data_IF_425379675325
#
_entry.id   IF_425379675325
#
_cell.length_a   1.000
_cell.length_b   1.000
_cell.length_c   1.000
_cell.angle_alpha   90.00
_cell.angle_beta   90.00
_cell.angle_gamma   90.00
#
_symmetry.space_group_name_H-M   'P 1'
#
loop_
_entity.id
_entity.type
_entity.pdbx_description
1 polymer ?
#
# COMPACT_ATOMS: atom_id res chain seq x y z
N UNK A 1 7.83 3.23 -3.88
CA UNK A 1 8.14 3.63 -4.98
C UNK A 1 9.10 4.88 -5.02
N UNK A 2 9.85 5.35 -6.29
CA UNK A 2 11.07 6.54 -6.03
C UNK A 2 10.15 7.90 -6.04
N UNK A 3 8.72 7.84 -6.56
CA UNK A 3 8.14 9.15 -7.07
C UNK A 3 7.42 9.19 -5.43
N UNK A 4 7.35 8.30 -4.68
CA UNK A 4 7.11 9.04 -3.16
C UNK A 4 8.36 9.36 -2.01
N UNK A 5 9.32 9.73 -2.59
CA UNK A 5 10.23 10.42 -2.06
C UNK A 5 9.97 12.19 -2.01
N UNK A 6 10.29 12.62 -1.07
CA UNK A 6 9.94 14.55 -0.84
C UNK A 6 8.67 14.19 0.03
N UNK A 7 7.57 15.23 -0.57
CA UNK A 7 6.44 15.53 0.04
C UNK A 7 5.35 14.74 0.10
N UNK A 8 5.61 13.45 -1.05
CA UNK A 8 4.48 12.63 -0.70
C UNK A 8 4.78 11.36 0.44
N UNK A 9 5.99 11.09 0.80
CA UNK A 9 6.13 10.22 1.91
C UNK A 9 5.56 11.11 3.32
N UNK A 10 6.20 12.16 3.46
CA UNK A 10 5.43 13.00 4.28
C UNK A 10 3.80 13.24 4.62
N UNK A 11 3.44 13.25 2.95
CA UNK A 11 1.73 13.21 3.34
C UNK A 11 1.29 11.77 3.72
N UNK A 12 1.84 10.51 3.27
CA UNK A 12 1.94 9.17 3.76
C UNK A 12 1.76 9.28 5.46
N UNK A 13 3.13 9.24 5.44
CA UNK A 13 3.40 9.65 7.04
C UNK A 13 2.31 10.30 8.06
N UNK A 14 2.19 11.81 7.79
CA UNK A 14 0.69 12.16 8.50
C UNK A 14 -0.48 11.65 8.36
N UNK A 15 -0.87 10.83 7.21
CA UNK A 15 -1.97 10.31 6.96
C UNK A 15 -2.23 9.04 7.97
N UNK A 16 -1.54 8.11 8.06
CA UNK A 16 -1.31 6.96 8.76
C UNK A 16 -1.10 7.28 10.24
N UNK A 17 -0.49 8.41 10.84
CA UNK A 17 -0.20 8.82 12.31
C UNK A 17 -1.61 9.62 12.43
N UNK A 18 -2.40 10.16 11.79
CA UNK A 18 -4.21 10.74 11.91
C UNK A 18 -4.62 9.54 12.07
N UNK A 19 -4.45 8.70 11.31
CA UNK A 19 -5.67 7.66 11.21
C UNK A 19 -5.60 6.21 12.64
N UNK A 20 -4.34 6.38 12.89
CA UNK A 20 -3.81 5.77 13.32
C UNK A 20 -4.05 5.95 14.58
N UNK A 21 -4.03 7.45 15.02
CA UNK A 21 -4.81 8.08 16.75
C UNK A 21 -6.41 7.97 16.41
N UNK A 22 -7.08 8.00 15.22
CA UNK A 22 -8.09 7.91 15.46
C UNK A 22 -9.07 6.92 15.67
N UNK A 23 -7.90 5.53 15.32
CA UNK A 23 -8.46 4.48 15.95
C UNK A 23 -7.82 3.95 17.10
N UNK A 24 -7.04 4.88 17.93
CA UNK A 24 -6.22 4.17 18.53
C UNK A 24 -7.64 4.22 19.91
N UNK A 25 -8.53 4.53 20.57
CA UNK A 25 -9.53 4.59 21.41
C UNK A 25 -10.69 3.51 20.95
N UNK A 26 -10.47 2.96 19.73
CA UNK A 26 -11.53 1.39 19.19
C UNK A 26 -10.53 0.23 19.32
N UNK A 27 -11.72 -0.44 19.30
CA UNK A 27 -11.34 -1.80 18.93
C UNK A 27 -10.62 -2.26 17.95
N UNK A 28 -10.43 -1.22 16.57
CA UNK A 28 -9.74 -1.21 16.02
C UNK A 28 -8.46 -1.91 15.73
N UNK A 29 -7.99 -3.26 15.28
CA UNK A 29 -6.23 -3.36 15.14
C UNK A 29 -5.60 -3.24 14.09
N UNK A 30 -4.72 -2.03 13.90
CA UNK A 30 -3.97 -1.89 13.45
C UNK A 30 -2.51 -1.87 12.81
N UNK A 31 -2.67 -2.28 11.73
CA UNK A 31 -1.03 -2.77 11.20
C UNK A 31 -0.42 -1.87 9.95
N UNK A 32 0.63 -1.04 10.56
CA UNK A 32 1.59 -0.06 9.19
C UNK A 32 2.39 -1.14 8.73
N UNK A 33 2.47 -0.82 7.47
CA UNK A 33 3.29 -1.69 6.56
C UNK A 33 4.12 -0.93 5.58
N UNK A 34 5.12 -0.66 5.19
CA UNK A 34 5.92 -0.13 3.55
C UNK A 34 6.16 -1.20 2.69
N UNK A 35 6.28 -1.29 1.86
CA UNK A 35 7.07 -1.94 0.94
C UNK A 35 7.85 -1.74 -0.59
N UNK A 36 8.42 -1.90 -0.73
CA UNK A 36 9.55 -1.62 -2.00
C UNK A 36 10.15 -2.54 -2.77
N UNK A 37 10.54 -2.33 -3.87
CA UNK A 37 11.23 -3.39 -4.21
C UNK A 37 13.05 -2.91 -4.06
N UNK A 38 14.14 -4.14 -3.89
CA UNK A 38 15.26 -4.22 -3.86
C UNK A 38 16.02 -4.50 -5.58
N UNK A 39 16.97 -3.84 -5.88
CA UNK A 39 17.50 -3.55 -7.01
C UNK A 39 18.39 -4.77 -7.19
N UNK A 40 18.36 -5.32 -7.84
CA UNK A 40 19.03 -6.54 -8.73
C UNK A 40 20.44 -6.42 -8.82
N UNK A 41 21.58 -7.09 -8.93
CA UNK A 41 22.67 -6.71 -8.91
C UNK A 41 22.95 -7.04 -10.59
N UNK A 42 23.52 -5.95 -10.98
CA UNK A 42 24.00 -6.15 -12.74
C UNK A 42 23.71 -6.99 -13.23
N UNK A 43 25.04 -8.03 -12.72
CA UNK A 43 24.78 -9.52 -13.56
C UNK A 43 23.88 -10.17 -13.38
N UNK A 44 22.91 -10.31 -12.35
CA UNK A 44 21.66 -11.33 -12.84
C UNK A 44 20.28 -10.37 -13.62
N UNK A 45 20.66 -9.20 -13.18
CA UNK A 45 19.70 -8.55 -14.36
C UNK A 45 20.14 -8.59 -16.17
N UNK A 46 21.52 -8.95 -16.19
CA UNK A 46 22.50 -9.27 -17.31
C UNK A 46 22.15 -10.53 -18.10
N UNK A 47 21.99 -11.66 -16.71
CA UNK A 47 22.03 -13.16 -17.17
C UNK A 47 20.15 -12.93 -17.74
N UNK A 48 19.93 -12.56 -16.59
CA UNK A 48 18.05 -12.41 -17.52
C UNK A 48 17.40 -12.21 -18.29
N UNK A 49 17.76 -10.96 -18.65
CA UNK A 49 17.86 -10.62 -19.99
C UNK A 49 18.45 -11.44 -20.86
N UNK A 50 19.36 -12.39 -21.07
CA UNK A 50 19.86 -12.72 -22.03
C UNK A 50 19.13 -14.36 -21.98
N UNK A 51 18.50 -14.89 -20.51
CA UNK A 51 17.83 -15.94 -20.42
C UNK A 51 16.95 -15.63 -21.30
N UNK A 52 16.56 -16.43 -22.67
CA UNK A 52 15.15 -16.74 -23.50
C UNK A 52 13.86 -17.37 -22.60
N UNK A 53 14.00 -17.48 -21.86
CA UNK A 53 12.82 -18.17 -20.72
C UNK A 53 12.02 -16.82 -20.75
N UNK A 54 10.54 -16.96 -21.16
CA UNK A 54 9.60 -15.85 -20.86
C UNK A 54 8.85 -16.59 -20.17
N UNK A 55 9.22 -16.35 -19.01
CA UNK A 55 8.21 -16.31 -17.40
C UNK A 55 6.57 -15.17 -18.05
N UNK A 56 5.80 -15.55 -18.32
CA UNK A 56 4.56 -14.35 -17.79
C UNK A 56 4.52 -14.06 -16.63
N UNK A 57 4.49 -12.99 -16.32
CA UNK A 57 4.24 -13.02 -14.96
C UNK A 57 4.88 -13.29 -14.25
N UNK A 58 6.18 -12.61 -13.96
CA UNK A 58 6.83 -12.77 -13.10
C UNK A 58 7.96 -11.71 -12.79
N UNK A 59 7.77 -10.77 -11.74
CA UNK A 59 8.45 -9.78 -11.32
C UNK A 59 10.19 -10.93 -10.93
N UNK A 60 11.02 -9.84 -11.58
CA UNK A 60 12.52 -9.96 -10.68
C UNK A 60 13.50 -9.76 -9.39
N UNK A 61 12.53 -8.38 -8.82
CA UNK A 61 12.69 -7.68 -8.04
C UNK A 61 12.65 -8.28 -6.43
N UNK A 62 12.99 -8.71 -5.88
CA UNK A 62 12.99 -9.00 -4.51
C UNK A 62 12.18 -7.42 -3.71
N UNK A 63 10.89 -8.38 -3.00
CA UNK A 63 9.91 -7.18 -2.49
C UNK A 63 10.44 -6.90 -0.49
N UNK A 64 10.76 -5.87 -0.20
CA UNK A 64 11.31 -5.64 0.97
C UNK A 64 10.24 -5.19 1.54
N UNK A 65 9.76 -6.22 2.97
CA UNK A 65 8.13 -5.61 3.86
C UNK A 65 8.97 -4.45 4.99
N UNK A 66 8.89 -3.19 5.04
CA UNK A 66 9.06 -2.68 6.04
C UNK A 66 7.92 -2.38 7.23
N UNK A 67 8.38 -2.88 8.31
CA UNK A 67 7.16 -2.97 9.52
C UNK A 67 7.18 -1.78 10.42
N UNK A 68 6.42 -1.06 10.16
CA UNK A 68 6.46 0.19 11.32
C UNK A 68 5.42 0.38 12.14
N UNK A 69 4.48 -0.81 12.45
CA UNK A 69 3.29 -1.01 13.66
C UNK A 69 2.76 -2.44 13.23
N UNK A 70 2.68 -3.35 14.00
CA UNK A 70 2.16 -4.58 14.23
C UNK A 70 0.81 -4.36 14.69
N UNK A 71 -0.24 -5.27 14.66
CA UNK A 71 -1.47 -5.27 15.43
C UNK A 71 -1.43 -5.16 16.75
N UNK A 72 -0.75 -5.92 17.43
CA UNK A 72 -0.60 -5.99 18.95
C UNK A 72 -0.02 -4.41 19.49
N UNK A 73 0.87 -3.55 18.74
CA UNK A 73 1.93 -2.53 19.60
C UNK A 73 1.13 -1.60 19.59
N UNK A 74 1.08 -0.71 20.61
CA UNK A 74 0.01 1.09 20.84
C UNK A 74 1.26 1.62 20.07
N UNK A 75 0.49 2.66 19.33
CA UNK A 75 0.54 3.78 18.84
C UNK A 75 1.63 4.39 19.44
N UNK A 76 1.72 4.86 20.67
CA UNK A 76 3.10 5.94 21.16
C UNK A 76 4.53 5.09 20.79
N UNK A 77 5.06 3.91 20.84
CA UNK A 77 5.95 3.25 20.84
C UNK A 77 5.73 3.09 19.49
N UNK A 78 5.32 3.28 18.48
CA UNK A 78 5.74 3.19 16.95
C UNK A 78 5.60 4.57 16.19
N UNK A 79 5.72 5.38 16.67
CA UNK A 79 5.05 7.23 16.41
C UNK A 79 6.45 7.40 15.67
N UNK A 80 7.48 7.19 16.38
CA UNK A 80 8.96 7.86 16.26
C UNK A 80 9.06 6.77 14.75
N UNK A 81 8.80 5.14 14.68
CA UNK A 81 9.40 4.29 13.48
C UNK A 81 8.29 5.28 12.43
N UNK A 82 7.44 5.12 12.52
CA UNK A 82 6.36 5.95 11.30
C UNK A 82 7.04 6.84 10.83
N UNK A 83 7.39 8.21 11.66
CA UNK A 83 7.88 9.30 11.63
C UNK A 83 9.04 9.20 11.00
N UNK A 84 9.89 7.84 10.65
CA UNK A 84 11.29 7.73 9.68
C UNK A 84 11.02 6.81 8.88
N UNK A 85 9.85 6.84 8.78
CA UNK A 85 9.60 6.18 6.90
C UNK A 85 10.19 6.51 6.33
N UNK A 86 10.53 7.74 5.63
CA UNK A 86 11.50 8.44 4.66
C UNK A 86 13.04 8.00 4.51
N UNK A 87 13.22 7.78 5.98
CA UNK A 87 15.03 7.32 6.21
C UNK A 87 15.09 5.98 5.52
N UNK A 88 14.21 5.25 6.12
CA UNK A 88 14.04 4.00 5.91
C UNK A 88 14.15 3.44 4.31
N UNK A 89 13.04 3.92 3.87
CA UNK A 89 13.27 4.00 1.83
C UNK A 89 14.19 4.64 1.43
N UNK A 90 15.32 5.47 1.95
CA UNK A 90 16.10 6.14 1.48
C UNK A 90 17.73 5.42 1.29
N UNK A 91 17.56 4.33 2.64
CA UNK A 91 18.93 3.72 3.21
C UNK A 91 18.48 2.35 2.13
N UNK A 92 17.46 2.25 1.15
CA UNK A 92 17.57 1.13 0.98
C UNK A 92 17.58 0.82 -0.61
N UNK A 93 18.37 0.74 -2.03
CA UNK A 93 18.44 0.89 -2.78
C UNK A 93 17.25 -0.02 -3.68
N UNK A 94 16.60 0.62 -4.88
CA UNK A 94 15.79 -0.14 -5.58
C UNK A 94 14.55 1.06 -5.53
N UNK A 95 13.97 1.11 -6.64
CA UNK A 95 13.02 2.17 -7.11
C UNK A 95 11.97 1.75 -7.53
N UNK A 96 11.30 0.34 -8.07
CA UNK A 96 9.97 0.12 -8.18
C UNK A 96 9.36 -0.47 -7.04
N UNK A 97 7.95 -0.50 -7.15
CA UNK A 97 6.97 -0.60 -6.42
C UNK A 97 6.19 -1.81 -7.06
N UNK A 98 6.11 -3.50 -6.88
CA UNK A 98 5.04 -4.22 -7.21
C UNK A 98 4.21 -4.26 -6.23
N UNK A 99 2.81 -3.87 -6.55
CA UNK A 99 2.31 -3.25 -5.82
C UNK A 99 0.97 -4.55 -5.48
N UNK A 100 0.92 -5.45 -6.68
CA UNK A 100 -0.16 -6.63 -6.75
C UNK A 100 0.56 -7.78 -5.95
N UNK A 101 1.86 -8.03 -6.06
CA UNK A 101 2.41 -8.84 -5.76
C UNK A 101 2.28 -8.18 -3.35
N UNK A 102 2.80 -7.16 -3.85
CA UNK A 102 3.24 -6.63 -2.04
C UNK A 102 1.69 -7.03 -1.91
N UNK A 103 0.51 -6.47 -2.30
CA UNK A 103 -0.94 -6.42 -1.56
C UNK A 103 -0.84 -8.10 -1.65
N UNK A 104 -1.11 -8.70 -1.94
CA UNK A 104 -1.23 -10.29 -1.76
C UNK A 104 -0.59 -10.79 -0.88
N UNK A 105 1.08 -10.37 0.02
CA UNK A 105 1.64 -10.70 0.71
C UNK A 105 0.61 -9.97 1.86
N UNK A 106 0.59 -8.77 1.80
CA UNK A 106 -0.22 -8.17 3.01
C UNK A 106 -1.33 -8.88 3.58
N UNK A 107 -2.01 -9.45 2.15
CA UNK A 107 -3.75 -9.67 2.11
C UNK A 107 -3.67 -11.15 2.93
N UNK A 108 -2.34 -12.00 2.52
CA UNK A 108 -2.71 -13.38 3.16
C UNK A 108 -1.83 -13.38 4.72
N UNK A 109 -1.47 -12.20 4.90
CA UNK A 109 -1.31 -11.89 6.50
C UNK A 109 -2.23 -11.09 6.98
N UNK A 110 -3.31 -10.43 6.72
CA UNK A 110 -4.48 -9.92 7.16
C UNK A 110 -5.25 -10.79 7.17
N UNK A 111 -5.27 -11.68 6.36
CA UNK A 111 -6.12 -13.24 6.12
C UNK A 111 -6.00 -14.17 7.72
N UNK A 112 -5.19 -14.43 8.42
CA UNK A 112 -4.40 -14.82 9.38
C UNK A 112 -5.28 -14.20 10.59
N UNK A 113 -5.63 -13.31 10.41
CA UNK A 113 -6.38 -12.54 12.07
C UNK A 113 -7.52 -13.67 12.40
N UNK A 114 -7.72 -13.20 13.31
CA UNK A 114 -9.26 -13.69 14.00
C UNK A 114 -10.40 -13.05 14.06
N UNK A 115 -10.10 -11.73 13.33
CA UNK A 115 -11.16 -10.38 12.98
C UNK A 115 -12.36 -10.38 11.68
N UNK A 116 -13.27 -10.91 12.14
CA UNK A 116 -14.24 -10.89 11.51
C UNK A 116 -14.01 -9.95 9.77
N UNK A 117 -14.27 -8.59 9.90
CA UNK A 117 -13.59 -7.73 9.49
C UNK A 117 -12.19 -7.31 8.77
N UNK A 118 -12.16 -7.71 7.89
CA UNK A 118 -10.51 -7.13 7.21
C UNK A 118 -11.05 -6.25 6.22
N UNK A 119 -10.06 -5.38 6.66
CA UNK A 119 -9.64 -3.62 6.08
C UNK A 119 -7.95 -3.60 5.06
N UNK A 120 -7.55 -3.69 4.00
CA UNK A 120 -6.81 -3.47 3.40
C UNK A 120 -6.39 -2.22 2.86
N UNK A 121 -5.78 -1.45 3.62
CA UNK A 121 -5.78 0.60 2.89
C UNK A 121 -4.69 0.54 2.08
N UNK A 122 -4.22 0.67 1.18
CA UNK A 122 -3.40 1.11 0.04
C UNK A 122 -3.05 2.62 -0.09
N UNK A 123 -1.96 2.93 0.35
CA UNK A 123 -1.88 4.41 -0.50
C UNK A 123 -0.41 4.06 -1.10
N UNK A 124 -0.77 4.91 -2.31
CA UNK A 124 -0.09 5.19 -3.74
C UNK A 124 -0.02 6.59 -4.01
N UNK A 125 1.10 6.69 -4.90
CA UNK A 125 1.61 7.79 -5.83
C UNK A 125 1.16 7.56 -6.94
N UNK A 126 1.30 6.39 -7.47
CA UNK A 126 1.28 6.28 -9.16
C UNK A 126 0.74 4.67 -9.34
N UNK A 127 1.59 4.62 -10.84
CA UNK A 127 0.99 3.47 -11.33
C UNK A 127 2.33 2.13 -10.65
N UNK A 128 2.03 0.76 -10.43
CA UNK A 128 2.77 -0.08 -10.47
C UNK A 128 3.87 -0.22 -11.31
N UNK A 129 5.26 -0.01 -11.27
CA UNK A 129 6.31 -0.64 -11.67
C UNK A 129 7.61 -1.55 -11.54
N UNK A 130 7.92 -2.20 -12.21
CA UNK A 130 8.85 -3.51 -11.81
C UNK A 130 9.75 -3.35 -13.62
N UNK A 131 11.16 -4.17 -13.35
CA UNK A 131 11.58 -4.32 -14.40
C UNK A 131 11.79 -5.44 -15.95
N UNK A 132 10.92 -6.72 -14.82
CA UNK A 132 10.33 -7.81 -15.19
C UNK A 132 9.43 -7.82 -16.18
N UNK A 133 8.13 -7.05 -15.92
CA UNK A 133 6.76 -7.01 -16.14
C UNK A 133 6.44 -5.78 -17.24
N UNK A 134 5.96 -5.67 -17.84
CA UNK A 134 5.59 -4.28 -19.01
C UNK A 134 4.45 -3.55 -17.95
N UNK A 135 3.86 -2.69 -18.14
CA UNK A 135 2.79 -1.92 -17.81
C UNK A 135 1.48 -2.27 -17.74
N UNK A 136 0.68 -2.91 -18.64
CA UNK A 136 0.24 -3.56 -19.07
C UNK A 136 0.20 -4.84 -18.20
N UNK A 137 0.59 -5.81 -18.53
CA UNK A 137 0.63 -7.09 -17.03
C UNK A 137 0.86 -6.40 -15.66
N UNK A 138 1.77 -5.65 -15.29
CA UNK A 138 1.50 -5.47 -13.92
C UNK A 138 0.42 -4.42 -13.42
N UNK A 139 -0.49 -3.55 -14.67
CA UNK A 139 -1.59 -3.51 -13.87
C UNK A 139 -2.60 -4.10 -14.28
N UNK A 140 -2.92 -5.03 -14.82
CA UNK A 140 -3.54 -6.60 -14.88
C UNK A 140 -3.06 -7.88 -13.48
N UNK A 141 -2.14 -7.97 -13.31
CA UNK A 141 -1.70 -8.23 -11.93
C UNK A 141 -2.30 -7.81 -10.30
N UNK A 142 -2.25 -6.46 -10.64
CA UNK A 142 -2.44 -5.55 -9.30
C UNK A 142 -4.41 -5.59 -9.57
N UNK A 143 -5.34 -5.42 -10.40
CA UNK A 143 -6.35 -5.80 -10.36
C UNK A 143 -6.78 -6.98 -9.82
N UNK A 144 -6.20 -7.88 -10.58
CA UNK A 144 -6.67 -9.58 -10.55
C UNK A 144 -6.42 -10.13 -8.95
N UNK A 145 -5.12 -9.80 -8.13
CA UNK A 145 -4.54 -9.16 -6.64
C UNK A 145 -5.62 -8.70 -5.76
N UNK A 146 -6.59 -7.48 -6.16
CA UNK A 146 -7.18 -6.91 -5.78
C UNK A 146 -8.23 -7.99 -5.30
N UNK A 147 -9.17 -7.77 -6.52
CA UNK A 147 -10.28 -8.90 -6.81
C UNK A 147 -10.28 -9.79 -5.89
N UNK A 148 -8.94 -10.89 -6.16
CA UNK A 148 -8.40 -12.07 -5.42
C UNK A 148 -8.45 -11.84 -4.48
N UNK A 149 -8.72 -11.37 -3.41
CA UNK A 149 -8.64 -10.57 -1.75
C UNK A 149 -10.07 -10.34 -1.16
N UNK A 150 -10.56 -9.52 -2.48
CA UNK A 150 -12.13 -8.92 -1.98
C UNK A 150 -12.91 -10.42 -2.33
N UNK A 151 -12.87 -11.20 -3.12
CA UNK A 151 -13.61 -12.34 -3.33
C UNK A 151 -13.17 -13.49 -1.85
N UNK A 152 -12.59 -13.14 -1.32
CA UNK A 152 -11.95 -13.77 -0.24
C UNK A 152 -12.23 -12.77 1.20
N UNK A 153 -13.25 -11.62 1.35
CA UNK A 153 -14.07 -11.14 1.63
C UNK A 153 -12.77 -9.87 2.83
N UNK A 154 -11.94 -9.39 2.27
CA UNK A 154 -11.02 -8.84 2.42
C UNK A 154 -11.40 -7.48 1.74
N UNK A 155 -11.91 -5.91 2.75
CA UNK A 155 -12.20 -4.57 1.97
C UNK A 155 -10.92 -4.54 1.36
N UNK A 156 -10.63 -4.12 -0.12
CA UNK A 156 -9.51 -2.79 -0.13
C UNK A 156 -9.55 -1.64 -0.73
N UNK A 157 -9.05 -0.57 -0.03
CA UNK A 157 -9.26 0.40 -0.42
C UNK A 157 -7.86 1.01 -1.12
N UNK A 158 -8.31 2.05 -1.82
CA UNK A 158 -6.76 3.00 -2.50
C UNK A 158 -7.25 4.27 -1.83
N UNK A 159 -5.94 4.38 -1.35
CA UNK A 159 -5.77 6.01 -1.35
C UNK A 159 -4.67 6.32 -2.51
N UNK A 160 -4.82 7.61 -3.48
CA UNK A 160 -4.14 7.93 -3.94
C UNK A 160 -3.24 9.39 -3.22
N UNK A 161 -2.14 9.37 -3.69
CA UNK A 161 -1.20 10.63 -3.01
C UNK A 161 -0.65 11.31 -4.26
N UNK A 162 -1.52 12.25 -4.51
CA UNK A 162 -1.63 13.45 -5.27
C UNK A 162 -1.36 12.44 -6.77
N UNK A 163 -2.49 11.84 -6.66
CA UNK A 163 -2.51 10.74 -7.91
C UNK A 163 -4.07 10.31 -8.22
N UNK A 164 -4.46 10.35 -9.48
CA UNK A 164 -5.76 9.15 -9.74
C UNK A 164 -5.60 8.35 -10.19
N UNK A 165 -4.26 8.05 -10.55
CA UNK A 165 -3.87 5.89 -10.92
C UNK A 165 -5.00 4.84 -9.93
N UNK A 166 -5.23 5.30 -8.44
CA UNK A 166 -5.97 4.22 -7.94
C UNK A 166 -7.18 3.58 -8.44
N UNK A 167 -8.18 4.71 -9.08
CA UNK A 167 -9.49 4.88 -9.46
C UNK A 167 -9.44 4.00 -10.29
N UNK A 168 -8.23 2.85 -10.84
CA UNK A 168 -7.84 2.16 -12.15
C UNK A 168 -8.22 0.48 -11.28
N UNK A 169 -7.92 0.72 -10.34
CA UNK A 169 -7.21 -0.36 -9.24
C UNK A 169 -8.11 -1.18 -8.56
N UNK A 170 -8.81 -0.01 -7.69
CA UNK A 170 -9.54 0.15 -6.96
C UNK A 170 -10.86 0.35 -6.70
N UNK A 171 -11.97 -0.48 -6.05
CA UNK A 171 -13.29 0.01 -6.29
C UNK A 171 -13.99 0.91 -5.23
N UNK A 172 -12.99 0.74 -4.04
CA UNK A 172 -13.00 1.96 -3.59
C UNK A 172 -11.81 2.62 -3.16
N UNK A 173 -12.05 3.89 -3.34
CA UNK A 173 -10.54 4.76 -3.64
C UNK A 173 -10.81 6.52 -3.05
N UNK A 174 -9.93 7.10 -2.59
CA UNK A 174 -9.79 8.35 -2.59
C UNK A 174 -8.59 8.72 -3.20
N UNK A 175 -8.38 10.13 -3.25
CA UNK A 175 -7.31 10.88 -4.26
C UNK A 175 -7.21 12.10 -3.30
N UNK A 176 -6.19 12.15 -2.14
CA UNK A 176 -5.67 13.47 -1.56
C UNK A 176 -4.21 14.30 -2.42
N UNK A 177 -4.91 15.59 -2.57
CA UNK A 177 -4.19 16.27 -3.11
C UNK A 177 -2.50 16.99 -1.88
N UNK A 178 -3.40 17.66 -1.07
CA UNK A 178 -2.50 18.23 -0.13
C UNK A 178 -2.97 18.06 1.07
N UNK A 179 -2.07 18.41 2.56
CA UNK A 179 -1.84 18.12 3.69
C UNK A 179 -3.27 18.48 3.92
N UNK A 180 -3.94 19.42 3.99
CA UNK A 180 -4.93 20.10 4.41
C UNK A 180 -6.38 18.98 4.55
N UNK A 181 -6.32 18.30 3.15
CA UNK A 181 -7.57 17.05 3.01
C UNK A 181 -7.39 16.00 3.58
N UNK A 182 -6.14 15.64 3.74
CA UNK A 182 -5.96 14.58 4.88
C UNK A 182 -6.33 14.27 5.82
N UNK A 183 -6.04 15.26 6.81
CA UNK A 183 -6.82 15.39 7.86
C UNK A 183 -8.24 14.85 7.95
N UNK A 184 -9.30 15.56 6.98
CA UNK A 184 -10.35 15.97 7.16
C UNK A 184 -11.21 14.85 6.33
N UNK A 185 -11.02 14.88 4.85
CA UNK A 185 -11.38 13.49 4.39
C UNK A 185 -10.54 12.11 4.61
N UNK A 186 -10.03 12.15 4.78
CA UNK A 186 -9.26 10.62 4.63
C UNK A 186 -9.55 9.98 6.48
N UNK A 187 -9.27 10.75 7.53
CA UNK A 187 -9.74 10.40 8.92
C UNK A 187 -11.00 10.30 8.88
N UNK A 188 -11.91 11.23 8.43
CA UNK A 188 -13.85 11.23 8.77
C UNK A 188 -13.80 10.47 7.43
N UNK A 189 -13.85 10.52 6.55
CA UNK A 189 -13.71 8.65 5.94
C UNK A 189 -13.55 7.91 6.48
N UNK A 190 -12.41 7.25 6.11
CA UNK A 190 -12.20 5.75 6.47
C UNK A 190 -12.16 5.71 7.91
N UNK A 191 -12.24 6.68 9.10
CA UNK A 191 -13.07 6.25 10.19
C UNK A 191 -14.29 5.39 10.23
N UNK A 192 -15.14 6.26 9.57
CA UNK A 192 -16.77 6.31 9.61
C UNK A 192 -16.53 4.54 8.96
N UNK A 193 -16.30 4.88 7.86
CA UNK A 193 -16.15 2.96 7.21
C UNK A 193 -15.65 2.32 8.53
N UNK A 194 -14.56 2.52 8.92
CA UNK A 194 -13.77 1.28 9.85
C UNK A 194 -14.94 1.01 10.96
N UNK A 195 -15.20 2.36 11.47
CA UNK A 195 -16.07 2.05 12.77
C UNK A 195 -17.76 2.20 12.26
N UNK A 196 -18.15 2.38 11.51
CA UNK A 196 -19.77 2.64 10.79
C UNK A 196 -20.15 1.41 9.75
N UNK A 197 -18.87 0.50 9.17
CA UNK A 197 -19.40 -0.55 8.73
C UNK A 197 -19.87 -0.94 7.60
N UNK A 198 -19.94 0.24 6.64
CA UNK A 198 -20.31 0.13 5.19
C UNK A 198 -19.92 1.45 4.81
N UNK A 199 -19.43 1.49 3.45
CA UNK A 199 -18.59 2.09 2.22
C UNK A 199 -20.39 2.66 1.62
N UNK A 200 -20.62 3.89 2.14
CA UNK A 200 -21.65 4.16 0.67
C UNK A 200 -20.93 5.12 -0.83
N UNK A 201 -21.08 4.16 -1.76
CA UNK A 201 -20.26 4.65 -2.76
C UNK A 201 -20.70 5.76 -3.55
N UNK A 202 -22.33 6.14 -3.03
CA UNK A 202 -22.86 7.35 -3.16
C UNK A 202 -22.50 8.17 -3.21
N UNK A 203 -21.80 9.17 -2.45
CA UNK A 203 -20.80 10.14 -1.83
C UNK A 203 -19.69 10.12 -2.18
N UNK A 204 -18.90 9.45 -3.11
CA UNK A 204 -18.07 9.43 -3.98
C UNK A 204 -17.70 10.28 -5.38
N UNK A 205 -18.96 11.07 -5.85
CA UNK A 205 -19.17 11.99 -6.50
C UNK A 205 -18.80 13.40 -6.31
#
# INVERSE_FOLDING_TARGET
SGSMDGDRIVMAQKAVIALAEALEPTQVKLSVKGFKTKGLPRSWEKDYRKSRVKKPCSSLSPILIFNYKDFGQPLHRCREVIGGMRKSFRNVGGYHNIDGASIALMGEELMKRPEKRKVLMVLSDGLPEDTGMNKRQMNADLVDRVLGLEARGVEVFGVGIQTDAVKQFYRWHTVVNDTSDLEKELVDRMSNVLIGGAWDARKAS
#
